data_IF_860035865645
#
_entry.id   IF_860035865645
#
_cell.length_a   1.000
_cell.length_b   1.000
_cell.length_c   1.000
_cell.angle_alpha   90.00
_cell.angle_beta   90.00
_cell.angle_gamma   90.00
#
_symmetry.space_group_name_H-M   'P 1'
#
loop_
_entity.id
_entity.type
_entity.pdbx_description
1 polymer ?
#
# COMPACT_ATOMS: atom_id res chain seq x y z
N UNK A 1 -28.72 6.74 24.21
CA UNK A 1 -27.52 7.17 24.65
C UNK A 1 -26.11 6.33 24.26
N UNK A 2 -26.87 5.26 23.80
CA UNK A 2 -26.02 4.39 22.84
C UNK A 2 -25.79 4.56 21.53
N UNK A 3 -26.42 5.56 20.62
CA UNK A 3 -26.23 5.66 20.00
C UNK A 3 -25.47 7.18 19.44
N UNK A 4 -25.77 7.75 20.11
CA UNK A 4 -25.19 8.96 20.52
C UNK A 4 -23.65 8.71 20.84
N UNK A 5 -22.99 7.55 21.55
CA UNK A 5 -21.95 7.44 21.84
C UNK A 5 -21.37 6.71 20.53
N UNK A 6 -22.16 5.86 19.81
CA UNK A 6 -21.05 5.10 18.57
C UNK A 6 -21.37 6.57 17.81
N UNK A 7 -21.84 7.26 17.08
CA UNK A 7 -21.79 8.09 16.43
C UNK A 7 -20.67 9.57 16.69
N UNK A 8 -20.49 9.71 18.28
CA UNK A 8 -19.17 10.24 19.09
C UNK A 8 -18.10 9.32 18.37
N UNK A 9 -17.91 7.97 18.58
CA UNK A 9 -17.02 7.34 18.09
C UNK A 9 -16.63 7.20 16.84
N UNK A 10 -17.38 7.27 15.79
CA UNK A 10 -17.49 7.06 14.65
C UNK A 10 -16.68 8.22 13.45
N UNK A 11 -17.53 9.56 14.22
CA UNK A 11 -16.75 10.71 13.79
C UNK A 11 -15.20 10.81 14.50
N UNK A 12 -15.18 10.61 15.61
CA UNK A 12 -13.87 11.25 16.47
C UNK A 12 -12.49 9.42 16.11
N UNK A 13 -12.57 8.70 17.32
CA UNK A 13 -11.83 7.83 17.47
C UNK A 13 -11.90 6.71 16.31
N UNK A 14 -12.82 6.49 15.55
CA UNK A 14 -13.23 5.50 14.65
C UNK A 14 -11.94 5.91 13.34
N UNK A 15 -12.22 7.25 13.05
CA UNK A 15 -11.20 7.78 11.67
C UNK A 15 -9.60 7.32 12.54
N UNK A 16 -9.04 7.49 13.60
CA UNK A 16 -7.68 7.43 13.92
C UNK A 16 -7.30 5.69 13.92
N UNK A 17 -8.09 4.84 14.59
CA UNK A 17 -8.31 3.36 14.31
C UNK A 17 -8.19 3.41 12.87
N UNK A 18 -8.92 3.82 11.99
CA UNK A 18 -8.99 3.38 10.70
C UNK A 18 -7.76 3.81 9.76
N UNK A 19 -7.18 4.53 10.24
CA UNK A 19 -5.63 5.02 9.59
C UNK A 19 -4.79 4.73 9.75
N UNK A 20 -4.96 4.54 11.36
CA UNK A 20 -3.40 3.53 11.98
C UNK A 20 -3.63 1.85 11.05
N UNK A 21 -4.94 1.50 11.03
CA UNK A 21 -5.01 0.12 9.92
C UNK A 21 -4.18 0.21 8.78
N UNK A 22 -4.29 1.01 8.54
CA UNK A 22 -3.91 2.19 6.81
C UNK A 22 -2.12 1.97 7.24
N UNK A 23 -1.90 2.65 7.94
CA UNK A 23 -0.43 2.99 8.23
C UNK A 23 0.30 1.52 8.71
N UNK A 24 -0.29 0.53 9.11
CA UNK A 24 0.10 -1.07 9.73
C UNK A 24 0.25 -1.74 8.12
N UNK A 25 -0.60 -1.52 7.40
CA UNK A 25 -0.70 -2.11 6.23
C UNK A 25 0.53 -1.73 4.91
N UNK A 26 0.61 -0.64 5.27
CA UNK A 26 1.79 0.35 4.31
C UNK A 26 3.03 0.24 5.10
N UNK A 27 3.17 0.04 6.22
CA UNK A 27 4.51 -0.72 6.88
C UNK A 27 4.66 -2.14 6.87
N UNK A 28 3.51 -2.90 6.59
CA UNK A 28 3.82 -4.01 6.17
C UNK A 28 4.49 -4.79 4.53
N UNK A 29 3.89 -3.74 4.05
CA UNK A 29 4.37 -3.76 2.33
C UNK A 29 5.49 -3.62 2.00
N UNK A 30 6.17 -2.53 2.58
CA UNK A 30 7.24 -1.92 2.68
C UNK A 30 8.38 -3.25 3.73
N UNK A 31 7.72 -3.77 4.73
CA UNK A 31 9.03 -4.88 5.08
C UNK A 31 8.58 -6.10 3.90
N UNK A 32 7.54 -6.78 3.64
CA UNK A 32 7.60 -7.73 2.73
C UNK A 32 8.01 -7.18 1.65
N UNK A 33 7.90 -6.15 0.97
CA UNK A 33 9.22 -5.78 -0.05
C UNK A 33 10.65 -5.30 0.40
N UNK A 34 10.72 -5.38 1.29
CA UNK A 34 11.86 -4.75 1.72
C UNK A 34 12.60 -3.51 1.09
N UNK A 35 11.87 -2.54 0.98
CA UNK A 35 11.72 -1.48 -0.02
C UNK A 35 12.65 -0.62 0.53
N UNK A 36 13.29 -0.34 2.15
CA UNK A 36 13.88 0.56 2.60
C UNK A 36 15.54 -0.04 2.19
N UNK A 37 15.48 -1.25 2.20
CA UNK A 37 17.10 -1.99 2.32
C UNK A 37 17.25 -2.32 0.13
N UNK A 38 16.43 -2.57 -0.91
CA UNK A 38 16.20 -2.09 -2.23
C UNK A 38 16.87 -0.44 -2.36
N UNK A 39 16.05 0.11 -2.09
CA UNK A 39 16.20 1.87 -2.28
C UNK A 39 18.02 2.24 -2.05
N UNK A 40 18.44 1.52 -0.61
CA UNK A 40 19.76 1.74 -0.58
C UNK A 40 20.74 0.73 -0.77
N UNK A 41 20.41 -0.55 -1.67
CA UNK A 41 21.38 -1.03 -2.54
C UNK A 41 20.72 -1.39 -3.93
N UNK A 42 20.31 -0.35 -4.67
CA UNK A 42 19.84 -0.27 -5.70
C UNK A 42 21.22 -0.50 -6.88
N UNK A 43 21.94 0.60 -6.33
CA UNK A 43 23.50 0.16 -7.50
C UNK A 43 25.01 -0.52 -6.16
N UNK A 44 24.37 -1.23 -5.89
CA UNK A 44 25.26 -2.43 -5.25
C UNK A 44 25.02 -3.69 -6.47
N UNK A 45 26.25 -3.97 -5.94
CA UNK A 45 26.98 -5.22 -6.96
C UNK A 45 25.75 -6.30 -7.03
N UNK A 46 25.80 -6.89 -7.76
CA UNK A 46 24.19 -8.01 -7.74
C UNK A 46 25.18 -9.45 -6.91
N UNK A 47 24.50 -9.42 -6.44
CA UNK A 47 25.30 -11.14 -5.89
C UNK A 47 26.88 -11.07 -5.43
N UNK A 48 27.62 -9.98 -5.20
CA UNK A 48 28.41 -9.66 -4.87
C UNK A 48 29.45 -10.29 -5.94
N UNK A 49 29.36 -10.20 -7.12
CA UNK A 49 29.48 -10.67 -8.19
C UNK A 49 30.41 -9.68 -8.96
N UNK A 50 32.30 -9.23 -8.35
CA UNK A 50 32.77 -8.34 -8.74
C UNK A 50 34.15 -9.38 -8.67
N UNK A 51 34.43 -8.36 -10.12
CA UNK A 51 35.92 -8.91 -11.22
C UNK A 51 37.04 -7.72 -10.12
N UNK A 52 37.71 -8.23 -9.75
CA UNK A 52 38.62 -7.62 -9.00
C UNK A 52 39.67 -6.87 -10.47
N UNK A 53 39.42 -5.84 -10.48
CA UNK A 53 40.68 -5.35 -11.68
C UNK A 53 42.93 -5.30 -11.19
N UNK A 54 43.04 -5.69 -12.07
CA UNK A 54 44.35 -5.46 -12.37
C UNK A 54 44.66 -4.79 -13.61
N UNK A 55 45.84 -4.54 -13.74
CA UNK A 55 46.27 -3.13 -15.25
C UNK A 55 46.18 -4.23 -16.46
N UNK A 56 45.97 -5.75 -16.30
CA UNK A 56 46.06 -6.68 -17.58
C UNK A 56 44.36 -7.38 -17.57
N UNK A 57 43.57 -6.99 -17.06
CA UNK A 57 42.01 -7.16 -17.11
C UNK A 57 41.48 -5.74 -16.52
N UNK A 58 41.77 -4.59 -16.72
CA UNK A 58 41.10 -3.47 -16.02
C UNK A 58 40.00 -3.31 -16.64
N UNK A 59 39.40 -3.08 -18.06
CA UNK A 59 38.41 -2.66 -18.99
C UNK A 59 37.61 -4.25 -19.01
N UNK A 60 37.94 -5.38 -18.97
CA UNK A 60 37.11 -6.61 -18.55
C UNK A 60 35.88 -6.64 -17.16
N UNK A 61 37.11 -6.50 -16.21
CA UNK A 61 36.68 -6.10 -14.64
C UNK A 61 35.74 -4.96 -14.65
N UNK A 62 35.75 -3.93 -15.68
CA UNK A 62 35.10 -2.62 -15.34
C UNK A 62 34.24 -2.93 -16.10
N UNK A 63 34.12 -3.59 -17.24
CA UNK A 63 32.42 -4.06 -18.07
C UNK A 63 31.89 -5.18 -16.98
N UNK A 64 32.53 -5.92 -16.29
CA UNK A 64 31.51 -6.88 -15.80
C UNK A 64 30.89 -6.28 -14.59
N UNK A 65 31.55 -6.04 -13.74
CA UNK A 65 30.89 -5.00 -12.59
C UNK A 65 30.08 -3.57 -13.29
N UNK A 66 29.98 -3.50 -14.29
CA UNK A 66 28.95 -2.32 -14.53
C UNK A 66 27.57 -3.14 -15.26
N UNK A 67 28.07 -4.38 -15.64
CA UNK A 67 26.62 -5.24 -16.34
C UNK A 67 25.99 -5.58 -15.33
N UNK A 68 27.65 -6.31 -14.23
CA UNK A 68 26.61 -6.76 -13.12
C UNK A 68 25.60 -5.58 -11.85
N UNK A 69 25.99 -4.86 -11.89
CA UNK A 69 25.05 -3.69 -11.18
C UNK A 69 24.21 -2.90 -11.88
N UNK A 70 23.99 -3.31 -13.50
CA UNK A 70 22.62 -3.13 -14.36
C UNK A 70 21.71 -4.40 -13.88
N UNK A 71 22.06 -5.39 -13.98
CA UNK A 71 21.45 -6.32 -14.16
C UNK A 71 20.89 -6.31 -12.08
N UNK A 72 21.58 -6.06 -11.21
CA UNK A 72 21.32 -5.78 -9.92
C UNK A 72 20.08 -4.75 -10.14
N UNK A 73 20.24 -3.59 -10.46
CA UNK A 73 19.45 -2.40 -10.73
C UNK A 73 18.19 -2.75 -11.55
N UNK A 74 18.35 -3.53 -12.40
CA UNK A 74 17.21 -3.97 -13.30
C UNK A 74 15.86 -5.08 -12.06
N UNK A 75 16.61 -5.91 -11.62
CA UNK A 75 15.92 -6.41 -10.94
C UNK A 75 15.09 -6.01 -9.98
N UNK A 76 15.89 -4.97 -9.02
CA UNK A 76 15.49 -4.06 -7.98
C UNK A 76 14.59 -3.33 -8.28
N UNK A 77 14.73 -2.67 -9.80
CA UNK A 77 13.77 -1.52 -9.83
C UNK A 77 12.52 -2.14 -10.30
N UNK A 78 12.37 -3.44 -10.70
CA UNK A 78 11.26 -4.16 -11.10
C UNK A 78 10.46 -4.89 -9.44
N UNK A 79 11.20 -5.17 -8.87
CA UNK A 79 10.69 -5.00 -6.90
C UNK A 79 10.21 -3.80 -6.63
N UNK A 80 10.84 -2.96 -6.73
CA UNK A 80 10.25 -1.66 -6.70
C UNK A 80 8.08 -1.41 -7.18
N UNK A 81 8.94 -1.58 -8.09
CA UNK A 81 7.60 -1.68 -8.91
C UNK A 81 6.14 -2.40 -8.91
N UNK A 82 6.59 -3.71 -8.39
CA UNK A 82 5.98 -4.49 -7.79
C UNK A 82 4.86 -4.10 -6.56
N UNK A 83 6.37 -3.42 -5.52
CA UNK A 83 6.44 -2.42 -4.50
C UNK A 83 4.83 -1.00 -4.36
N UNK A 84 5.36 -0.77 -5.23
CA UNK A 84 4.21 0.37 -5.77
C UNK A 84 3.10 0.27 -6.44
N UNK A 85 2.89 -0.84 -6.98
CA UNK A 85 1.52 -1.27 -7.22
C UNK A 85 0.89 -2.09 -6.51
N UNK A 86 1.20 -2.64 -5.51
CA UNK A 86 0.75 -3.26 -4.04
C UNK A 86 0.24 -2.29 -3.33
N UNK A 87 1.31 -0.99 -3.03
CA UNK A 87 0.80 0.04 -2.04
C UNK A 87 -0.54 1.40 -2.78
N UNK A 88 -0.26 1.20 -3.90
CA UNK A 88 -1.23 1.62 -4.88
C UNK A 88 -2.67 1.14 -4.41
N UNK A 89 -2.56 0.00 -5.05
CA UNK A 89 -3.92 -0.72 -4.71
C UNK A 89 -4.46 -0.78 -3.52
N UNK A 90 -3.53 -0.99 -2.25
CA UNK A 90 -4.22 -0.95 -0.88
C UNK A 90 -4.51 0.88 -0.86
N UNK A 91 -4.28 1.67 -1.49
CA UNK A 91 -4.35 2.99 -1.35
C UNK A 91 -6.07 3.67 -2.24
N UNK A 92 -5.96 2.63 -3.46
CA UNK A 92 -7.84 2.41 -3.55
C UNK A 92 -8.56 2.07 -3.14
N UNK A 93 -8.05 0.84 -2.71
CA UNK A 93 -9.38 -0.19 -1.90
C UNK A 93 -9.72 0.80 -0.34
N UNK A 94 -8.64 1.16 0.07
CA UNK A 94 -8.57 1.94 1.15
C UNK A 94 -9.62 3.53 0.85
N UNK A 95 -9.64 4.09 -0.05
CA UNK A 95 -10.33 5.03 -0.17
C UNK A 95 -11.90 4.66 -0.49
N UNK A 96 -11.94 3.92 -1.32
CA UNK A 96 -13.19 2.74 -1.29
C UNK A 96 -14.22 2.18 0.21
N UNK A 97 -13.02 2.05 0.77
CA UNK A 97 -13.28 1.52 2.38
C UNK A 97 -13.81 2.96 3.21
N UNK A 98 -12.94 4.12 3.20
CA UNK A 98 -13.19 5.21 3.70
C UNK A 98 -14.22 5.99 2.67
N UNK A 99 -14.93 5.77 1.72
CA UNK A 99 -16.30 6.26 1.08
C UNK A 99 -17.51 6.10 2.09
N UNK A 100 -17.25 4.39 2.06
CA UNK A 100 -18.10 3.44 2.72
C UNK A 100 -18.32 3.92 4.44
N UNK A 101 -17.45 4.12 4.68
CA UNK A 101 -17.34 4.44 6.53
C UNK A 101 -18.27 5.66 6.50
N UNK A 102 -18.00 6.32 5.99
CA UNK A 102 -18.76 7.62 5.79
C UNK A 102 -20.56 7.28 5.68
N UNK A 103 -20.32 6.36 5.28
CA UNK A 103 -22.28 6.35 4.29
C UNK A 103 -22.59 5.34 5.31
N UNK A 104 -22.10 4.59 6.00
CA UNK A 104 -22.37 3.59 7.25
C UNK A 104 -23.59 4.07 7.90
N UNK A 105 -23.00 5.28 9.28
CA UNK A 105 -24.54 5.76 9.67
C UNK A 105 -25.48 6.40 9.04
N UNK A 106 -25.61 7.19 8.22
CA UNK A 106 -26.67 7.75 7.61
C UNK A 106 -27.48 6.52 7.38
N UNK A 107 -27.11 5.38 6.39
CA UNK A 107 -27.82 4.53 5.69
C UNK A 107 -28.36 3.39 6.74
N UNK A 108 -27.52 3.33 8.14
CA UNK A 108 -28.15 2.84 9.05
C UNK A 108 -30.28 2.96 9.09
N UNK A 109 -30.01 4.79 9.24
CA UNK A 109 -31.00 5.13 9.71
C UNK A 109 -32.13 5.37 8.37
N UNK A 110 -31.50 5.59 7.18
CA UNK A 110 -32.08 6.03 6.15
C UNK A 110 -32.66 4.59 5.02
N UNK A 111 -32.23 3.59 5.37
CA UNK A 111 -32.44 2.52 4.13
C UNK A 111 -33.85 1.86 5.02
N UNK A 112 -33.83 1.73 6.11
CA UNK A 112 -35.22 1.23 7.24
C UNK A 112 -36.30 1.85 6.86
N UNK A 113 -36.25 3.71 6.52
CA UNK A 113 -37.17 4.28 6.67
C UNK A 113 -37.55 3.97 5.31
N UNK A 114 -36.90 4.07 4.38
CA UNK A 114 -37.68 4.23 3.04
C UNK A 114 -38.00 2.63 2.74
N UNK A 115 -37.38 1.89 3.32
CA UNK A 115 -38.32 0.47 3.04
C UNK A 115 -39.53 0.91 3.55
N UNK A 116 -40.46 1.83 4.65
CA UNK A 116 -41.19 1.64 5.42
C UNK A 116 -42.00 2.56 4.29
N UNK A 117 -41.48 3.41 3.94
CA UNK A 117 -41.87 4.25 2.88
C UNK A 117 -42.45 3.89 1.33
N UNK A 118 -41.72 3.09 0.82
CA UNK A 118 -42.07 2.20 -0.61
C UNK A 118 -42.90 1.41 0.08
N UNK A 119 -42.88 0.41 0.96
CA UNK A 119 -43.75 -0.80 1.93
C UNK A 119 -44.83 -0.12 1.83
N UNK A 120 -45.36 0.89 2.44
CA UNK A 120 -46.43 1.47 2.76
C UNK A 120 -47.22 2.24 1.40
N UNK A 121 -46.26 2.35 0.55
CA UNK A 121 -46.95 2.83 -0.85
C UNK A 121 -47.59 1.40 -1.40
N UNK A 122 -47.12 0.90 -1.57
CA UNK A 122 -47.54 -0.64 -1.85
C UNK A 122 -48.81 -1.56 -1.66
N UNK A 123 -49.35 -0.76 -0.46
CA UNK A 123 -50.51 -1.13 0.72
C UNK A 123 -52.03 -0.74 0.35
N UNK A 124 -51.77 0.09 -0.67
CA UNK A 124 -52.89 1.09 -1.00
C UNK A 124 -53.25 0.20 -2.43
#
# INVERSE_FOLDING_TARGET
MATILFLKWWYSSGWSWLFGEYRQKLTSISRNFSVSILLKTLFAPWKQLTTQATFRNFFQAMVDNTISRLIGFIIRFFVLIGALIAVTLLSVFFLFFVAIWVFIPPAIVVLPLLMLVVGGAGAR
#
